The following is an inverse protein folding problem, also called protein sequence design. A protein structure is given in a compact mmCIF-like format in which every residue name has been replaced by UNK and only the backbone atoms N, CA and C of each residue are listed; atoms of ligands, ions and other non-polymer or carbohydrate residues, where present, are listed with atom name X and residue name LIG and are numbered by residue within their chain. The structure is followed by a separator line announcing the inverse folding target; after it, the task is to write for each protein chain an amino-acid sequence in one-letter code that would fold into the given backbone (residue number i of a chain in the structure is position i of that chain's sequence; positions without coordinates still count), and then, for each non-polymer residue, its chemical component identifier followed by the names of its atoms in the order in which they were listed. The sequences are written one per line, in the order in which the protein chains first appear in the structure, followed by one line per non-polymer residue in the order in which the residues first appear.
data_IF_895124017004
#
_entry.id   IF_895124017004
#
_cell.length_a   1.000
_cell.length_b   1.000
_cell.length_c   1.000
_cell.angle_alpha   90.00
_cell.angle_beta   90.00
_cell.angle_gamma   90.00
#
_symmetry.space_group_name_H-M   'P 1'
#
loop_
_entity.id
_entity.type
_entity.pdbx_description
1 polymer ?
#
# COMPACT_ATOMS: atom_id res chain seq x y z
N UNK A 1 1.56 1.43 5.04
CA UNK A 1 0.98 1.87 3.55
C UNK A 1 1.66 3.44 3.40
N UNK A 2 1.80 3.09 2.29
CA UNK A 2 2.51 4.54 1.66
C UNK A 2 2.45 4.33 -0.45
N UNK A 3 2.20 5.40 -0.84
CA UNK A 3 2.44 5.62 -1.94
C UNK A 3 1.74 6.47 -3.19
N UNK A 4 0.99 7.30 -2.34
CA UNK A 4 0.77 8.71 -2.60
C UNK A 4 1.10 9.49 -3.36
N UNK A 5 1.82 9.95 -2.22
CA UNK A 5 3.19 10.91 -3.01
C UNK A 5 3.90 10.16 -4.41
N UNK A 6 4.55 9.46 -4.34
CA UNK A 6 4.92 8.48 -6.09
C UNK A 6 3.15 8.87 -6.82
N UNK A 7 2.34 8.68 -6.24
CA UNK A 7 1.11 8.61 -7.51
C UNK A 7 0.65 10.07 -7.62
N UNK A 8 0.75 10.93 -6.84
CA UNK A 8 0.80 12.61 -7.03
C UNK A 8 1.51 13.27 -7.74
N UNK A 9 3.02 13.14 -7.51
CA UNK A 9 4.23 13.98 -8.17
C UNK A 9 4.28 13.88 -9.48
N UNK A 10 4.70 12.58 -9.60
CA UNK A 10 5.16 12.30 -11.20
C UNK A 10 4.85 10.75 -12.10
N UNK A 11 4.83 10.70 -13.18
CA UNK A 11 4.69 9.43 -13.96
C UNK A 11 5.63 9.12 -13.37
N UNK A 12 7.05 9.57 -13.48
CA UNK A 12 8.22 8.60 -13.32
C UNK A 12 9.01 8.13 -11.73
N UNK A 13 8.23 8.79 -10.88
CA UNK A 13 7.97 8.29 -9.80
C UNK A 13 6.90 6.97 -9.27
N UNK A 14 5.82 7.01 -9.91
CA UNK A 14 4.99 5.63 -9.91
C UNK A 14 5.57 4.49 -10.65
N UNK A 15 6.79 5.22 -11.94
CA UNK A 15 6.57 3.70 -12.31
C UNK A 15 8.15 3.30 -12.13
N UNK A 16 8.88 3.83 -10.88
CA UNK A 16 9.74 3.29 -10.45
C UNK A 16 9.54 2.94 -9.23
N UNK A 17 8.22 3.02 -8.66
CA UNK A 17 7.70 2.05 -7.33
C UNK A 17 7.81 1.25 -7.24
N UNK A 18 7.71 0.38 -8.38
CA UNK A 18 7.98 -1.33 -7.47
C UNK A 18 9.45 -1.89 -7.47
N UNK A 19 10.39 -1.18 -7.84
CA UNK A 19 11.52 -1.23 -7.98
C UNK A 19 11.95 -0.90 -6.92
N UNK A 20 11.84 0.22 -6.59
CA UNK A 20 11.75 0.99 -5.14
C UNK A 20 11.80 0.33 -3.96
N UNK A 21 10.18 -0.81 -3.64
CA UNK A 21 9.71 -1.29 -2.80
C UNK A 21 10.35 -2.51 -2.82
N UNK A 22 10.65 -3.37 -4.01
CA UNK A 22 11.50 -4.92 -4.13
C UNK A 22 12.64 -4.23 -3.20
N UNK A 23 13.59 -3.18 -3.79
CA UNK A 23 14.94 -2.75 -3.22
C UNK A 23 14.52 -2.67 -1.61
N UNK A 24 13.78 -1.67 -1.21
CA UNK A 24 13.85 -1.98 0.57
C UNK A 24 13.15 -2.72 1.40
N UNK A 25 12.36 -3.66 0.29
CA UNK A 25 11.80 -4.84 1.61
C UNK A 25 13.14 -5.84 1.84
N UNK A 26 13.83 -6.15 0.28
CA UNK A 26 15.38 -6.94 0.49
C UNK A 26 16.15 -6.04 1.68
N UNK A 27 16.22 -4.85 1.43
CA UNK A 27 16.81 -3.96 2.42
C UNK A 27 16.62 -4.68 4.08
N UNK A 28 15.53 -4.64 4.57
CA UNK A 28 14.80 -4.82 5.32
C UNK A 28 15.08 -5.89 5.92
N UNK A 29 14.89 -7.35 4.84
CA UNK A 29 15.23 -8.52 5.70
C UNK A 29 16.73 -8.87 5.50
N UNK A 30 17.31 -8.44 4.65
CA UNK A 30 19.03 -8.45 5.09
C UNK A 30 19.15 -7.64 6.10
N UNK A 31 18.78 -6.38 6.17
CA UNK A 31 19.12 -6.09 7.58
C UNK A 31 18.75 -7.28 8.84
N UNK A 32 17.55 -6.74 9.17
CA UNK A 32 16.84 -7.85 10.56
C UNK A 32 17.85 -9.39 9.97
N UNK A 33 17.90 -9.99 9.28
CA UNK A 33 18.86 -11.44 8.86
C UNK A 33 17.77 -12.28 8.77
N UNK A 34 16.47 -11.73 8.48
CA UNK A 34 15.31 -12.64 8.07
C UNK A 34 14.30 -12.40 6.60
N UNK A 35 14.99 -13.57 6.01
CA UNK A 35 14.24 -13.78 4.38
C UNK A 35 13.07 -14.12 4.38
N UNK A 36 11.93 -14.42 5.12
CA UNK A 36 10.78 -14.51 4.96
C UNK A 36 9.91 -13.24 5.43
N UNK A 37 11.03 -12.36 6.46
CA UNK A 37 9.60 -11.12 7.05
C UNK A 37 8.56 -11.08 6.71
N UNK A 38 8.07 -11.11 7.26
CA UNK A 38 6.42 -10.95 6.86
C UNK A 38 6.16 -8.90 5.69
N UNK A 39 5.95 -9.42 4.81
CA UNK A 39 5.20 -7.68 4.40
C UNK A 39 3.75 -7.48 3.80
N UNK A 40 3.01 -6.47 4.50
CA UNK A 40 1.79 -6.48 4.29
C UNK A 40 1.75 -5.09 4.04
N UNK A 41 1.03 -5.31 2.69
CA UNK A 41 0.89 -3.80 1.58
C UNK A 41 -0.37 -4.00 1.78
N UNK A 42 -1.25 -2.30 2.10
CA UNK A 42 -2.18 -1.58 2.53
C UNK A 42 -2.50 -1.26 0.78
N UNK A 43 -3.55 -1.34 0.42
CA UNK A 43 -4.01 -0.52 -1.28
C UNK A 43 -3.76 1.02 -1.08
N UNK A 44 -3.42 1.99 -1.60
CA UNK A 44 -3.53 3.68 -1.55
C UNK A 44 -4.89 3.64 -2.09
N UNK A 45 -5.45 4.39 -1.87
CA UNK A 45 -6.83 5.04 -2.30
C UNK A 45 -7.07 6.68 -2.80
N UNK A 46 -7.61 6.77 -3.79
CA UNK A 46 -7.95 8.27 -4.15
C UNK A 46 -9.18 8.96 -3.75
N UNK A 47 -9.14 10.27 -3.06
CA UNK A 47 -10.28 10.50 -2.78
C UNK A 47 -10.72 11.22 -3.69
N UNK A 48 -10.55 11.39 -4.73
CA UNK A 48 -11.45 12.60 -5.64
C UNK A 48 -12.15 13.58 -5.12
N UNK A 49 -11.07 14.42 -4.44
CA UNK A 49 -12.26 15.81 -3.84
C UNK A 49 -11.44 16.86 -3.80
N UNK A 50 -10.92 16.93 -5.43
CA UNK A 50 -10.44 18.32 -5.87
C UNK A 50 -11.79 18.74 -6.78
N UNK A 51 -12.05 20.20 -6.40
CA UNK A 51 -13.19 20.77 -7.27
C UNK A 51 -14.18 20.66 -8.63
N UNK A 52 -12.89 19.90 -8.85
CA UNK A 52 -12.80 19.83 -10.45
C UNK A 52 -12.76 18.42 -11.13
N UNK A 53 -13.15 17.56 -10.00
CA UNK A 53 -13.37 16.26 -10.27
C UNK A 53 -12.20 15.39 -10.51
N UNK A 54 -10.84 15.97 -10.66
CA UNK A 54 -9.67 15.41 -11.03
C UNK A 54 -9.08 14.56 -10.05
N UNK A 55 -8.76 13.80 -10.16
CA UNK A 55 -8.33 12.68 -9.23
C UNK A 55 -6.62 13.11 -8.35
N UNK A 56 -6.65 13.19 -6.88
CA UNK A 56 -5.84 13.82 -5.98
C UNK A 56 -4.55 12.87 -6.59
N UNK A 57 -4.67 12.08 -7.13
CA UNK A 57 -3.08 10.91 -7.14
C UNK A 57 -3.19 10.55 -9.17
N UNK A 58 -3.19 11.05 -10.22
CA UNK A 58 -3.10 11.57 -11.15
C UNK A 58 -2.53 9.42 -12.04
N UNK A 59 -1.76 9.31 -10.95
CA UNK A 59 -0.49 8.16 -11.34
C UNK A 59 -1.25 6.91 -10.40
N UNK A 60 -2.23 6.90 -9.62
CA UNK A 60 -2.77 5.97 -8.93
C UNK A 60 -2.41 4.62 -9.38
N UNK A 61 -3.14 4.38 -10.32
CA UNK A 61 -3.03 3.34 -10.96
C UNK A 61 -1.95 2.54 -11.39
N UNK A 62 -1.07 2.74 -11.85
CA UNK A 62 0.67 2.45 -11.53
C UNK A 62 1.01 1.78 -10.51
N UNK A 63 1.12 3.03 -9.67
CA UNK A 63 1.22 2.54 -8.00
C UNK A 63 0.29 1.24 -7.19
N UNK A 64 -1.16 1.45 -8.05
CA UNK A 64 -1.81 0.03 -7.59
C UNK A 64 -1.37 -1.59 -8.31
N UNK A 65 -0.86 -1.13 -9.64
CA UNK A 65 -0.31 -2.55 -10.14
C UNK A 65 0.99 -3.19 -9.40
N UNK A 66 1.97 -2.15 -9.16
CA UNK A 66 3.22 -2.35 -8.47
C UNK A 66 2.83 -2.42 -7.10
N UNK A 67 1.79 -2.34 -6.41
CA UNK A 67 1.46 -3.06 -5.37
C UNK A 67 0.97 -4.37 -4.94
N UNK A 68 0.09 -4.41 -6.03
CA UNK A 68 -0.43 -5.99 -6.59
C UNK A 68 0.74 -6.68 -7.04
N UNK A 69 1.53 -6.07 -7.79
CA UNK A 69 2.77 -7.14 -8.15
C UNK A 69 3.84 -7.56 -7.18
N UNK A 70 3.61 -6.75 -6.56
CA UNK A 70 4.63 -6.95 -5.23
C UNK A 70 4.46 -8.28 -4.54
N UNK A 71 3.16 -7.63 -4.16
CA UNK A 71 2.46 -9.07 -3.15
C UNK A 71 1.86 -10.31 -3.63
N UNK A 72 1.99 -10.23 -5.63
CA UNK A 72 1.63 -11.77 -5.73
C UNK A 72 2.96 -12.24 -6.29
N UNK A 73 4.18 -11.43 -6.40
CA UNK A 73 5.15 -12.33 -6.64
C UNK A 73 6.21 -12.73 -5.11
N UNK A 74 6.56 -11.94 -3.94
CA UNK A 74 6.75 -12.11 -2.85
C UNK A 74 5.91 -13.28 -1.70
N UNK A 75 6.65 -14.49 -1.71
CA UNK A 75 5.71 -15.24 -0.91
C UNK A 75 5.43 -15.05 0.55
N UNK A 76 5.96 -14.31 0.82
CA UNK A 76 5.68 -13.40 2.23
C UNK A 76 5.25 -11.89 2.18
N UNK A 77 4.52 -11.66 1.61
CA UNK A 77 3.75 -10.64 1.16
C UNK A 77 2.03 -10.84 1.47
N UNK A 78 1.50 -9.59 1.76
CA UNK A 78 -0.04 -9.63 1.81
C UNK A 78 -0.51 -8.60 1.28
N UNK A 79 -1.34 -8.45 0.77
CA UNK A 79 -2.37 -7.32 -0.14
C UNK A 79 -3.52 -6.85 0.92
N UNK A 80 -4.11 -6.13 1.71
CA UNK A 80 -4.99 -5.23 2.23
C UNK A 80 -5.75 -4.58 0.72
N UNK A 81 -6.84 -5.23 0.80
CA UNK A 81 -7.67 -4.42 -0.52
C UNK A 81 -8.98 -3.77 0.30
N UNK A 82 -9.22 -3.65 1.14
CA UNK A 82 -10.47 -3.07 1.60
C UNK A 82 -10.50 -2.02 1.74
N UNK A 83 -10.30 -1.02 0.99
CA UNK A 83 -9.92 0.09 1.31
C UNK A 83 -11.14 1.55 0.88
N UNK A 84 -12.07 0.96 -0.34
CA UNK A 84 -13.19 1.50 -0.31
C UNK A 84 -14.04 2.06 0.11
N UNK A 85 -14.01 1.14 1.71
CA UNK A 85 -15.16 1.68 2.40
C UNK A 85 -14.11 2.62 3.10
N UNK A 86 -13.60 3.05 2.70
CA UNK A 86 -13.26 4.18 4.16
C UNK A 86 -13.31 5.37 3.80
N UNK A 87 -13.78 6.43 4.58
CA UNK A 87 -14.20 8.02 4.72
C UNK A 87 -12.68 8.36 4.45
N UNK A 88 -12.47 9.48 3.88
CA UNK A 88 -11.83 10.21 4.57
C UNK A 88 -11.88 11.54 5.13
N UNK A 89 -10.91 12.45 5.59
CA UNK A 89 -10.78 13.92 6.15
C UNK A 89 -11.36 15.05 5.07
N UNK A 90 -11.44 16.05 5.42
CA UNK A 90 -11.76 17.15 4.76
C UNK A 90 -10.18 17.63 4.29
N UNK A 91 -9.59 17.29 4.57
CA UNK A 91 -8.10 17.34 3.82
C UNK A 91 -7.84 16.65 2.58
N UNK A 92 -8.66 15.67 2.33
CA UNK A 92 -8.88 15.03 1.25
C UNK A 92 -7.33 13.75 0.75
N UNK A 93 -7.04 13.45 1.99
CA UNK A 93 -6.04 12.67 2.19
C UNK A 93 -5.68 11.62 2.92
N UNK A 94 -6.39 11.72 4.17
CA UNK A 94 -6.02 10.69 5.26
C UNK A 94 -7.70 10.17 5.69
N UNK A 95 -7.49 9.17 6.06
CA UNK A 95 -9.20 8.38 6.28
C UNK A 95 -9.11 8.99 7.84
N UNK A 96 -10.39 8.87 7.71
CA UNK A 96 -11.38 9.27 9.16
C UNK A 96 -10.76 8.07 10.00
N UNK A 97 -10.91 8.43 11.64
CA UNK A 97 -11.21 7.36 12.65
C UNK A 97 -11.53 5.59 12.63
N UNK A 98 -12.85 5.97 11.56
CA UNK A 98 -13.10 4.67 11.32
C UNK A 98 -13.02 3.56 10.54
N UNK A 99 -12.61 4.97 9.05
CA UNK A 99 -11.12 3.90 8.32
C UNK A 99 -9.90 3.57 9.06
N UNK A 100 -9.16 4.53 9.70
CA UNK A 100 -8.16 3.88 10.07
C UNK A 100 -8.22 2.29 11.33
N UNK A 101 -9.33 2.46 11.79
CA UNK A 101 -9.86 1.43 12.97
C UNK A 101 -10.24 0.12 12.01
N UNK A 102 -11.08 0.10 10.69
CA UNK A 102 -11.04 -1.08 10.00
C UNK A 102 -9.82 -1.43 9.17
N UNK A 103 -8.92 -0.81 8.39
CA UNK A 103 -7.88 -0.54 7.96
C UNK A 103 -6.99 -1.41 9.05
N UNK A 104 -6.61 -1.48 10.79
CA UNK A 104 -5.76 -2.16 11.22
C UNK A 104 -6.49 -3.73 11.39
N UNK A 105 -8.06 -3.12 11.64
CA UNK A 105 -8.17 -4.98 11.70
C UNK A 105 -8.12 -5.58 9.69
N UNK A 106 -8.05 -4.89 9.24
CA UNK A 106 -8.16 -6.01 7.63
C UNK A 106 -6.47 -6.26 7.77
N UNK A 107 -5.41 -5.61 7.96
CA UNK A 107 -4.33 -5.99 8.31
C UNK A 107 -3.76 -6.51 9.16
N UNK A 108 -4.39 -6.91 10.51
CA UNK A 108 -4.38 -8.03 11.43
C UNK A 108 -4.94 -9.10 10.86
N UNK A 109 -5.88 -8.76 10.36
CA UNK A 109 -6.19 -10.43 9.22
C UNK A 109 -5.40 -11.18 8.63
N UNK A 110 -4.69 -10.04 7.62
CA UNK A 110 -3.45 -10.82 6.78
C UNK A 110 -2.30 -11.24 7.88
N UNK A 111 -1.68 -10.50 8.56
CA UNK A 111 -1.20 -10.78 9.51
C UNK A 111 -0.77 -12.27 9.75
N UNK A 112 -2.14 -12.48 10.44
CA UNK A 112 -2.52 -13.77 11.29
C UNK A 112 -2.15 -15.22 10.30
N UNK A 113 -2.80 -14.55 8.42
CA UNK A 113 -2.71 -15.47 7.49
C UNK A 113 -1.04 -15.72 7.57
N UNK A 114 -0.12 -14.72 7.12
CA UNK A 114 0.68 -14.66 7.20
C UNK A 114 1.89 -15.48 7.98
N UNK A 115 1.57 -14.89 9.42
CA UNK A 115 2.42 -16.14 10.16
C UNK A 115 2.28 -17.80 9.89
N UNK A 116 1.02 -18.20 9.79
CA UNK A 116 1.34 -19.51 9.43
C UNK A 116 2.00 -20.35 8.56
N UNK A 117 2.89 -19.28 7.45
CA UNK A 117 3.63 -19.99 6.97
C UNK A 117 5.56 -19.16 6.42
N UNK A 118 5.25 -18.03 6.81
CA UNK A 118 6.56 -17.51 7.19
C UNK A 118 7.08 -17.16 8.50
N UNK A 119 8.19 -18.29 8.52
CA UNK A 119 9.20 -18.32 9.79
C UNK A 119 10.18 -18.06 9.64
#
# INVERSE_FOLDING_TARGET
MQGESDAEHSQESADAYLTNLNRLMDLFRAAMRKNDLPVIIGKINDSQMYDDGAPTQPYISTVHLAQETFTKTDPCAGYVKDIESYNFLPDAWHYDTDGFIKMGQAFARVALELELHCK
#
